data_IF_635783677333
#
_entry.id   IF_635783677333
#
_cell.length_a   1.000
_cell.length_b   1.000
_cell.length_c   1.000
_cell.angle_alpha   90.00
_cell.angle_beta   90.00
_cell.angle_gamma   90.00
#
_symmetry.space_group_name_H-M   'P 1'
#
loop_
_entity.id
_entity.type
_entity.pdbx_description
1 polymer ?
#
# COMPACT_ATOMS: atom_id res chain seq x y z
N UNK A 1 -11.87 -1.68 6.08
CA UNK A 1 -11.64 0.08 5.62
C UNK A 1 -13.77 0.31 6.51
N UNK A 2 -13.92 -0.10 8.02
CA UNK A 2 -14.86 -0.50 8.58
C UNK A 2 -15.66 1.12 9.57
N UNK A 3 -14.64 2.36 9.29
CA UNK A 3 -15.22 3.34 10.17
C UNK A 3 -15.18 4.28 9.17
N UNK A 4 -15.41 4.44 7.76
CA UNK A 4 -15.62 5.31 7.07
C UNK A 4 -17.25 4.72 6.10
N UNK A 5 -18.16 4.05 7.18
CA UNK A 5 -19.57 4.27 5.91
C UNK A 5 -20.26 5.18 5.91
N UNK A 6 -20.68 5.71 5.19
CA UNK A 6 -21.15 4.68 3.84
C UNK A 6 -20.24 4.72 2.98
N UNK A 7 -19.23 5.43 2.82
CA UNK A 7 -18.17 5.51 1.57
C UNK A 7 -17.74 4.52 0.48
N UNK A 8 -17.48 3.39 1.62
CA UNK A 8 -16.97 2.29 0.68
C UNK A 8 -17.79 1.35 0.07
N UNK A 9 -19.32 1.25 0.43
CA UNK A 9 -19.96 0.59 -0.27
C UNK A 9 -20.45 0.24 -1.84
N UNK A 10 -19.59 0.80 -2.23
CA UNK A 10 -19.72 0.61 -3.50
C UNK A 10 -18.19 0.97 -4.61
N UNK A 11 -17.24 1.41 -3.49
CA UNK A 11 -15.49 1.73 -4.29
C UNK A 11 -14.93 1.34 -3.30
N UNK A 12 -14.01 0.25 -3.59
CA UNK A 12 -12.78 -0.09 -2.81
C UNK A 12 -12.51 1.66 -1.90
N UNK A 13 -11.82 1.40 -0.61
CA UNK A 13 -11.82 2.52 -0.06
C UNK A 13 -9.86 3.31 -0.37
N UNK A 14 -9.66 2.37 -0.70
CA UNK A 14 -8.02 2.86 -1.44
C UNK A 14 -8.05 3.37 -2.96
N UNK A 15 -9.23 3.57 -3.91
CA UNK A 15 -9.98 3.99 -5.11
C UNK A 15 -10.93 5.32 -4.51
N UNK A 16 -11.02 5.66 -3.15
CA UNK A 16 -11.77 6.68 -3.05
C UNK A 16 -10.81 8.31 -3.81
N UNK A 17 -11.57 9.22 -4.06
CA UNK A 17 -10.62 10.66 -4.87
C UNK A 17 -10.76 11.19 -3.62
N UNK A 18 -9.30 11.68 -3.68
CA UNK A 18 -9.27 12.81 -2.74
C UNK A 18 -8.07 13.80 -3.59
N UNK A 19 -8.60 14.86 -3.80
CA UNK A 19 -7.84 16.04 -4.75
C UNK A 19 -8.03 15.59 -5.96
N UNK A 20 -9.18 14.63 -6.47
CA UNK A 20 -9.43 14.25 -7.73
C UNK A 20 -8.43 12.98 -8.11
N UNK A 21 -7.90 12.45 -7.13
CA UNK A 21 -6.85 11.35 -7.29
C UNK A 21 -7.30 10.25 -6.71
N UNK A 22 -7.06 9.10 -6.99
CA UNK A 22 -7.41 7.82 -6.05
C UNK A 22 -6.78 7.84 -4.61
N UNK A 23 -7.31 6.99 -3.82
CA UNK A 23 -6.21 7.32 -2.47
C UNK A 23 -5.02 6.65 -2.49
N UNK A 24 -4.99 5.41 -3.54
CA UNK A 24 -3.69 4.86 -3.36
C UNK A 24 -2.88 5.28 -4.73
N UNK A 25 -2.69 6.36 -5.30
CA UNK A 25 -2.46 7.16 -6.55
C UNK A 25 -1.24 7.78 -5.17
N UNK A 26 -1.01 8.20 -3.86
CA UNK A 26 -0.72 9.13 -3.07
C UNK A 26 0.49 8.28 -2.67
N UNK A 27 0.23 6.85 -1.73
CA UNK A 27 1.03 6.09 -1.80
C UNK A 27 2.28 5.47 -2.64
N UNK A 28 1.54 5.06 -4.02
CA UNK A 28 2.05 4.42 -5.05
C UNK A 28 3.38 5.56 -5.58
N UNK A 29 2.89 7.16 -5.57
CA UNK A 29 3.96 8.01 -5.81
C UNK A 29 4.74 8.21 -4.92
N UNK A 30 4.27 8.31 -3.61
CA UNK A 30 5.62 8.29 -2.19
C UNK A 30 6.86 7.10 -2.16
N UNK A 31 5.99 5.76 -2.69
CA UNK A 31 7.08 4.92 -2.78
C UNK A 31 8.13 5.43 -4.43
N UNK A 32 7.14 5.72 -5.41
CA UNK A 32 8.06 6.03 -6.10
C UNK A 32 9.25 6.82 -5.88
N UNK A 33 8.82 8.25 -5.56
CA UNK A 33 9.88 9.49 -5.38
C UNK A 33 10.92 9.19 -4.43
N UNK A 34 10.82 7.85 -3.38
CA UNK A 34 11.67 7.30 -2.54
C UNK A 34 12.59 6.30 -3.73
N UNK A 35 12.15 6.00 -4.78
CA UNK A 35 12.78 5.29 -5.74
C UNK A 35 13.06 4.36 -5.52
N UNK A 36 11.81 3.61 -5.22
CA UNK A 36 11.31 1.92 -5.00
C UNK A 36 10.33 1.98 -6.21
N UNK A 37 10.87 0.70 -6.99
CA UNK A 37 10.39 0.29 -8.31
C UNK A 37 9.13 -0.86 -8.16
N UNK A 38 9.00 -1.35 -7.06
CA UNK A 38 8.38 -2.44 -7.41
C UNK A 38 7.42 -2.28 -6.02
N UNK A 39 6.17 -2.30 -6.15
CA UNK A 39 5.07 -2.76 -4.78
C UNK A 39 4.43 -3.66 -4.83
N UNK A 40 4.27 -4.61 -4.01
CA UNK A 40 2.74 -5.88 -3.57
C UNK A 40 1.71 -5.13 -2.99
N UNK A 41 0.46 -5.04 -4.08
CA UNK A 41 -0.69 -4.59 -3.48
C UNK A 41 -1.35 -5.73 -2.88
N UNK A 42 -1.62 -5.45 -1.78
CA UNK A 42 -2.80 -6.86 -0.52
C UNK A 42 -4.18 -6.19 -0.69
N UNK A 43 -5.20 -7.03 -1.14
CA UNK A 43 -6.11 -6.65 -1.24
C UNK A 43 -6.95 -7.89 -0.55
N UNK A 44 -8.17 -7.78 -0.49
CA UNK A 44 -9.25 -8.79 -0.50
C UNK A 44 -10.00 -9.02 -1.60
N UNK A 45 -10.34 -10.35 -1.67
CA UNK A 45 -11.34 -10.67 -2.73
C UNK A 45 -12.22 -9.60 -3.43
N UNK A 46 -13.12 -9.36 -2.75
CA UNK A 46 -14.17 -8.32 -2.95
C UNK A 46 -13.86 -7.39 -3.53
N UNK A 47 -12.53 -6.15 -3.42
CA UNK A 47 -12.28 -5.36 -3.97
C UNK A 47 -11.06 -5.80 -5.26
N UNK A 48 -10.96 -6.69 -5.27
CA UNK A 48 -9.51 -7.48 -6.29
C UNK A 48 -9.51 -6.59 -7.73
N UNK A 49 -10.66 -6.96 -8.08
CA UNK A 49 -11.27 -6.46 -9.85
C UNK A 49 -11.14 -5.02 -9.64
N UNK A 50 -11.73 -4.27 -8.82
CA UNK A 50 -11.65 -2.60 -8.59
C UNK A 50 -9.95 -1.98 -8.59
N UNK A 51 -9.33 -2.91 -8.20
CA UNK A 51 -7.82 -2.75 -7.66
C UNK A 51 -7.52 -3.12 -9.33
N UNK A 52 -7.33 -4.27 -9.71
CA UNK A 52 -6.30 -4.72 -10.16
C UNK A 52 -6.94 -3.49 -11.72
N UNK A 53 -8.27 -3.37 -11.83
CA UNK A 53 -8.73 -3.03 -12.97
C UNK A 53 -7.87 -0.86 -12.95
N UNK A 54 -7.32 -0.57 -12.01
CA UNK A 54 -7.32 0.61 -11.53
C UNK A 54 -5.48 0.16 -11.54
N UNK A 55 -5.14 -0.04 -11.25
CA UNK A 55 -3.44 -0.28 -11.61
C UNK A 55 -3.23 -0.62 -13.45
N UNK A 56 -4.07 -1.54 -13.47
CA UNK A 56 -4.00 -1.92 -15.29
C UNK A 56 -3.77 -0.99 -16.07
N UNK A 57 -5.13 -0.32 -15.81
CA UNK A 57 -5.82 0.70 -17.06
C UNK A 57 -5.52 2.12 -16.74
N UNK A 58 -5.68 2.30 -15.45
CA UNK A 58 -5.27 3.72 -14.89
C UNK A 58 -4.37 4.82 -13.84
N UNK A 59 -3.93 3.66 -13.84
CA UNK A 59 -2.18 4.19 -12.99
C UNK A 59 -1.80 4.55 -14.25
N UNK A 60 -1.58 5.80 -14.19
CA UNK A 60 -0.57 6.74 -14.79
C UNK A 60 1.52 6.84 -14.47
N UNK A 61 1.21 6.16 -13.50
CA UNK A 61 2.85 5.86 -13.01
C UNK A 61 3.53 5.10 -12.99
N UNK A 62 4.95 5.33 -13.13
CA UNK A 62 5.62 3.80 -13.44
C UNK A 62 6.01 2.64 -12.44
N UNK A 63 5.80 3.03 -11.21
CA UNK A 63 5.96 1.82 -10.45
C UNK A 63 5.02 0.57 -10.39
N UNK A 64 6.00 -0.88 -10.53
CA UNK A 64 5.53 -2.06 -10.90
C UNK A 64 5.04 -2.80 -9.60
N UNK A 65 3.67 -2.64 -10.11
CA UNK A 65 2.54 -2.76 -9.01
C UNK A 65 2.10 -4.38 -8.85
N UNK A 66 2.14 -5.66 -8.12
CA UNK A 66 1.51 -6.92 -8.15
C UNK A 66 0.61 -6.65 -7.11
N UNK A 67 -0.46 -7.50 -7.87
CA UNK A 67 -1.92 -7.31 -6.98
C UNK A 67 -1.78 -8.81 -6.20
N UNK A 68 -2.14 -8.93 -4.58
CA UNK A 68 -2.03 -9.88 -4.43
C UNK A 68 -3.33 -10.00 -3.14
N UNK A 69 -4.07 -11.17 -3.40
CA UNK A 69 -5.86 -11.36 -2.90
C UNK A 69 -4.93 -12.29 -1.39
N UNK A 70 -5.47 -11.68 0.09
CA UNK A 70 -5.30 -12.42 1.49
C UNK A 70 -6.88 -12.36 1.76
N UNK A 71 -6.79 -13.29 2.36
CA UNK A 71 -8.23 -13.78 3.37
C UNK A 71 -9.06 -12.78 3.78
N UNK A 72 -10.23 -12.88 3.45
CA UNK A 72 -10.93 -11.65 4.05
C UNK A 72 -10.94 -11.93 6.34
N UNK A 73 -10.92 -10.96 6.63
CA UNK A 73 -11.10 -10.73 8.01
C UNK A 73 -9.61 -10.81 8.83
N UNK A 74 -8.41 -10.80 7.74
CA UNK A 74 -7.13 -11.20 8.83
C UNK A 74 -6.66 -9.33 8.81
N UNK A 75 -6.19 -9.59 9.98
CA UNK A 75 -5.49 -8.52 10.27
C UNK A 75 -3.95 -7.84 8.91
N UNK A 76 -3.38 -6.73 9.28
CA UNK A 76 -2.26 -6.20 8.75
C UNK A 76 -1.10 -7.85 8.70
N UNK A 77 -1.22 -7.75 9.75
CA UNK A 77 0.19 -8.91 10.47
C UNK A 77 -0.13 -10.27 9.30
N UNK A 78 -1.75 -10.70 9.71
CA UNK A 78 -1.96 -12.04 9.18
C UNK A 78 -2.10 -11.76 7.76
N UNK A 79 -2.05 -10.82 7.13
CA UNK A 79 -2.42 -10.63 5.73
C UNK A 79 -0.47 -10.71 4.95
N UNK A 80 0.41 -10.16 5.83
CA UNK A 80 2.11 -10.35 6.02
C UNK A 80 2.50 -11.75 6.08
N UNK A 81 1.96 -12.53 6.90
CA UNK A 81 1.95 -13.95 7.11
C UNK A 81 1.55 -14.96 6.08
N UNK A 82 0.35 -14.50 5.30
CA UNK A 82 0.30 -15.44 4.21
C UNK A 82 1.11 -15.14 2.92
N UNK A 83 1.56 -13.93 2.65
CA UNK A 83 2.46 -13.64 1.91
C UNK A 83 4.12 -13.85 2.06
N UNK A 84 4.18 -14.27 3.26
CA UNK A 84 5.73 -13.98 4.10
C UNK A 84 6.49 -14.88 3.24
N UNK A 85 6.65 -15.94 2.54
CA UNK A 85 7.49 -16.63 1.64
C UNK A 85 8.20 -15.89 -0.06
N UNK A 86 7.05 -14.59 0.02
CA UNK A 86 7.78 -13.84 -0.98
C UNK A 86 8.44 -12.61 -0.64
N UNK A 87 8.52 -12.27 0.88
CA UNK A 87 9.63 -11.58 1.46
C UNK A 87 11.00 -11.78 2.14
N UNK A 88 11.83 -11.14 1.21
CA UNK A 88 13.48 -11.88 1.51
C UNK A 88 14.25 -11.11 2.02
N UNK A 89 13.71 -9.40 2.19
CA UNK A 89 14.58 -8.72 2.52
C UNK A 89 13.80 -7.38 3.43
N UNK A 90 14.65 -6.93 4.02
CA UNK A 90 13.78 -5.63 4.41
C UNK A 90 12.98 -4.63 3.94
N UNK A 91 11.53 -4.33 4.20
CA UNK A 91 10.38 -4.02 3.27
C UNK A 91 9.69 -2.92 3.64
N UNK A 92 8.86 -2.09 3.46
CA UNK A 92 8.23 -0.99 3.30
C UNK A 92 6.65 -1.54 3.70
N UNK A 93 5.94 -1.41 4.75
CA UNK A 93 4.38 -1.09 4.80
C UNK A 93 3.61 -0.04 4.92
N UNK A 94 3.25 -0.04 4.04
CA UNK A 94 2.10 1.34 3.41
C UNK A 94 0.80 1.30 3.87
N UNK A 95 -0.16 1.99 4.65
CA UNK A 95 -1.58 1.80 4.89
C UNK A 95 -1.73 2.38 3.52
N UNK A 96 -3.05 2.18 2.89
CA UNK A 96 -4.12 2.84 1.77
C UNK A 96 -4.66 3.73 2.15
N UNK A 97 -4.13 4.15 3.25
CA UNK A 97 -5.08 5.66 3.72
C UNK A 97 -4.38 6.67 4.26
N UNK A 98 -2.71 6.48 4.06
CA UNK A 98 -1.84 7.29 4.88
C UNK A 98 -1.45 7.87 4.01
N UNK A 99 -1.70 9.29 3.93
CA UNK A 99 -0.91 10.52 3.42
C UNK A 99 -0.32 11.29 3.90
N UNK A 100 0.77 11.61 3.22
CA UNK A 100 2.41 12.20 4.00
C UNK A 100 3.35 12.73 3.25
N UNK A 101 3.89 13.90 3.70
CA UNK A 101 5.04 14.58 2.64
C UNK A 101 6.21 13.97 3.97
N UNK A 102 6.58 12.90 4.33
CA UNK A 102 7.36 11.94 4.90
C UNK A 102 8.59 12.08 3.94
N UNK A 103 9.59 12.01 4.00
CA UNK A 103 10.92 11.53 3.10
C UNK A 103 11.14 9.93 3.64
N UNK A 104 10.53 8.95 2.73
CA UNK A 104 10.53 8.11 2.71
C UNK A 104 11.88 7.40 3.35
N UNK A 105 12.73 7.65 2.40
CA UNK A 105 14.58 7.79 2.12
C UNK A 105 14.90 7.65 3.12
N UNK A 106 14.21 8.89 4.26
CA UNK A 106 15.07 9.09 5.35
C UNK A 106 14.81 8.22 6.48
N UNK A 107 13.40 7.48 6.26
CA UNK A 107 13.16 6.52 7.30
C UNK A 107 14.21 5.17 6.97
N UNK A 108 14.11 5.16 5.96
CA UNK A 108 14.74 3.99 5.69
C UNK A 108 16.50 3.89 6.07
N UNK A 109 16.56 5.38 5.60
CA UNK A 109 18.15 5.79 6.30
C UNK A 109 18.51 5.42 7.47
N UNK A 110 17.46 5.77 8.34
CA UNK A 110 17.26 5.87 9.84
C UNK A 110 17.23 4.44 10.48
N UNK A 111 16.11 3.83 9.58
CA UNK A 111 16.09 2.31 9.86
C UNK A 111 17.35 1.63 10.16
N UNK A 112 18.21 1.71 8.91
CA UNK A 112 19.46 0.82 8.62
C UNK A 112 21.11 1.60 9.26
N UNK A 113 20.94 3.10 9.61
CA UNK A 113 21.53 3.67 10.75
C UNK A 113 21.58 3.35 11.95
N UNK A 114 20.58 2.58 12.40
CA UNK A 114 19.97 1.62 13.85
C UNK A 114 20.37 0.66 13.53
N UNK A 115 20.31 0.04 12.61
CA UNK A 115 20.52 -1.25 12.46
C UNK A 115 18.95 -2.10 13.40
N UNK A 116 18.18 -1.53 13.34
CA UNK A 116 16.72 -1.38 14.04
C UNK A 116 15.94 -2.53 13.40
N UNK A 117 14.95 -3.14 14.32
CA UNK A 117 14.46 -4.71 13.80
C UNK A 117 13.33 -3.55 13.74
N UNK A 118 12.57 -2.84 13.88
CA UNK A 118 11.77 -2.06 12.99
C UNK A 118 11.38 -0.43 13.39
N UNK A 119 10.78 0.30 12.78
CA UNK A 119 10.68 2.01 12.36
C UNK A 119 9.70 1.95 11.86
N UNK A 120 8.71 2.79 12.86
CA UNK A 120 7.35 3.05 13.07
C UNK A 120 6.99 5.18 12.98
N UNK A 121 6.08 4.94 12.22
CA UNK A 121 6.15 6.53 11.63
C UNK A 121 4.78 6.85 12.96
N UNK A 122 4.74 7.39 13.23
CA UNK A 122 3.33 8.12 14.41
C UNK A 122 1.97 8.73 14.23
#
# INVERSE_FOLDING_TARGET
GNRMYPLPEKTAKCLLPVGNRPLISYQLAMLQDAGLNECLVLTTQSIADQVGEYLESKYEGKMRCSLQVVDDYTGTADALRQISEKIHTDFIVVSSDVITDVKLLFMADTHRACDAVATFLL
#
